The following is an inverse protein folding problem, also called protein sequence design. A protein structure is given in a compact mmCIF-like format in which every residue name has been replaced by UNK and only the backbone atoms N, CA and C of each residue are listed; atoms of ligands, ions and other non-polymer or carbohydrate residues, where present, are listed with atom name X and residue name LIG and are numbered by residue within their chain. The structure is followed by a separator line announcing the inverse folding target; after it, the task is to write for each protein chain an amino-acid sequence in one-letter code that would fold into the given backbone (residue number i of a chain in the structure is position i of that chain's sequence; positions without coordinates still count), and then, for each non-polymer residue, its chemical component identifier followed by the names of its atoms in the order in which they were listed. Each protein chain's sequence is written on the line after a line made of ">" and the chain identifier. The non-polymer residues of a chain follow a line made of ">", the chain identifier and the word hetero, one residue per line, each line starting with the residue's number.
data_IF_103689507791
#
_entry.id   IF_103689507791
#
_cell.length_a   1.000
_cell.length_b   1.000
_cell.length_c   1.000
_cell.angle_alpha   90.00
_cell.angle_beta   90.00
_cell.angle_gamma   90.00
#
_symmetry.space_group_name_H-M   'P 1'
#
loop_
_entity.id
_entity.type
_entity.pdbx_description
1 polymer ?
#
# COMPACT_ATOMS: atom_id res chain seq x y z
N UNK A 1 47.61 2.96 -18.76
CA UNK A 1 47.02 3.64 -17.47
C UNK A 1 45.50 2.83 -17.61
N UNK A 2 44.89 1.69 -16.88
CA UNK A 2 44.11 1.33 -16.91
C UNK A 2 42.72 1.77 -15.88
N UNK A 3 41.97 2.03 -16.81
CA UNK A 3 40.58 2.38 -16.16
C UNK A 3 40.42 1.79 -14.40
N UNK A 4 39.67 2.59 -13.62
CA UNK A 4 39.38 2.01 -12.08
C UNK A 4 37.78 1.03 -12.30
N UNK A 5 38.60 -0.30 -12.15
CA UNK A 5 37.12 -1.00 -11.66
C UNK A 5 35.87 -0.43 -10.84
N UNK A 6 34.94 -0.46 -11.32
CA UNK A 6 33.46 -0.18 -10.68
C UNK A 6 33.43 -1.14 -9.83
N UNK A 7 33.67 -1.09 -8.50
CA UNK A 7 32.99 -1.94 -7.10
C UNK A 7 31.26 -2.32 -7.34
N UNK A 8 31.30 -3.41 -7.50
CA UNK A 8 30.21 -4.16 -7.93
C UNK A 8 29.50 -3.82 -6.07
N UNK A 9 28.35 -3.35 -5.78
CA UNK A 9 27.35 -3.12 -4.92
C UNK A 9 27.36 -4.58 -4.60
N UNK A 10 27.35 -5.06 -3.04
CA UNK A 10 27.64 -6.56 -3.11
C UNK A 10 26.07 -7.25 -3.39
N UNK A 11 26.04 -7.96 -3.76
CA UNK A 11 25.26 -9.11 -4.66
C UNK A 11 24.41 -9.58 -4.01
N UNK A 12 24.01 -9.04 -2.59
CA UNK A 12 22.73 -9.49 -1.76
C UNK A 12 22.16 -8.04 -1.95
N UNK A 13 22.55 -6.74 -1.90
CA UNK A 13 21.39 -5.68 -2.21
C UNK A 13 20.89 -5.54 -3.58
N UNK A 14 22.11 -6.29 -4.54
CA UNK A 14 20.76 -6.46 -6.28
C UNK A 14 19.67 -7.46 -5.84
N UNK A 15 20.17 -8.18 -5.06
CA UNK A 15 18.91 -9.29 -4.72
C UNK A 15 17.32 -8.53 -4.23
N UNK A 16 17.56 -7.64 -3.28
CA UNK A 16 16.72 -7.37 -2.44
C UNK A 16 15.82 -6.26 -3.05
N UNK A 17 16.53 -5.51 -3.90
CA UNK A 17 15.60 -4.55 -4.53
C UNK A 17 15.63 -4.74 -6.04
N UNK A 18 13.77 -4.34 -6.62
CA UNK A 18 13.86 -4.53 -7.74
C UNK A 18 14.20 -3.42 -8.72
N UNK A 19 14.85 -2.60 -8.82
CA UNK A 19 15.04 -1.78 -8.96
C UNK A 19 16.19 -0.48 -8.59
N UNK A 20 17.61 -0.18 -8.85
CA UNK A 20 18.58 0.51 -8.23
C UNK A 20 17.95 2.10 -9.35
N UNK A 21 17.56 2.25 -10.13
CA UNK A 21 17.38 3.08 -11.35
C UNK A 21 15.55 3.48 -11.15
N UNK A 22 15.60 5.05 -10.67
CA UNK A 22 14.30 5.41 -11.07
C UNK A 22 14.34 5.65 -12.28
N UNK A 23 12.79 5.04 -12.78
CA UNK A 23 12.88 5.38 -14.73
C UNK A 23 12.18 6.87 -14.95
N UNK A 24 12.27 7.10 -15.80
CA UNK A 24 11.92 8.48 -16.28
C UNK A 24 10.77 8.79 -16.64
N UNK A 25 10.07 9.16 -16.64
CA UNK A 25 10.43 11.46 -15.87
C UNK A 25 10.15 10.78 -14.13
N UNK A 26 11.73 10.92 -13.75
CA UNK A 26 12.09 11.02 -12.16
C UNK A 26 10.90 11.45 -11.40
N UNK A 27 11.04 12.96 -11.37
CA UNK A 27 10.31 14.01 -10.34
C UNK A 27 8.91 13.58 -10.65
N UNK A 28 8.18 13.53 -11.99
CA UNK A 28 6.61 13.24 -11.97
C UNK A 28 6.25 11.88 -10.94
N UNK A 29 7.35 11.22 -11.56
CA UNK A 29 7.08 9.81 -10.68
C UNK A 29 7.04 9.37 -9.37
N UNK A 30 7.78 10.06 -8.49
CA UNK A 30 8.31 10.38 -7.20
C UNK A 30 6.74 11.69 -6.49
N UNK A 31 6.45 12.57 -7.31
CA UNK A 31 5.73 13.50 -6.90
C UNK A 31 4.05 12.09 -6.85
N UNK A 32 4.04 11.67 -8.11
CA UNK A 32 2.58 11.19 -7.99
C UNK A 32 2.65 10.09 -6.82
N UNK A 33 3.68 9.38 -6.78
CA UNK A 33 4.32 8.74 -5.84
C UNK A 33 3.46 8.60 -4.26
N UNK A 34 4.16 10.06 -3.73
CA UNK A 34 4.26 10.19 -2.33
C UNK A 34 2.91 11.35 -2.62
N UNK A 35 1.99 12.25 -3.38
CA UNK A 35 0.79 12.63 -3.46
C UNK A 35 -0.29 11.37 -3.72
N UNK A 36 -0.03 9.92 -4.02
CA UNK A 36 -0.69 9.11 -3.79
C UNK A 36 -0.60 8.30 -2.26
N UNK A 37 0.33 8.27 -2.01
CA UNK A 37 0.58 7.90 -0.34
C UNK A 37 0.03 8.25 0.65
N UNK A 38 0.15 9.93 0.51
CA UNK A 38 -0.47 11.01 1.78
C UNK A 38 -2.11 10.50 1.25
N UNK A 39 -2.61 10.92 -0.40
CA UNK A 39 -4.04 10.50 -0.34
C UNK A 39 -4.52 9.02 0.41
N UNK A 40 -3.62 8.17 -0.06
CA UNK A 40 -4.18 6.89 0.89
C UNK A 40 -4.01 6.71 2.38
N UNK A 41 -3.51 7.39 3.16
CA UNK A 41 -3.03 8.00 4.30
C UNK A 41 -4.10 8.72 4.83
N UNK A 42 -4.43 9.69 4.00
CA UNK A 42 -5.80 10.55 4.02
C UNK A 42 -7.11 10.07 3.99
N UNK A 43 -7.44 8.90 3.35
CA UNK A 43 -8.59 8.39 3.02
C UNK A 43 -8.70 7.72 4.16
N UNK A 44 -7.98 6.49 4.80
CA UNK A 44 -8.01 5.81 6.38
C UNK A 44 -8.12 6.60 7.50
N UNK A 45 -7.89 7.76 7.56
CA UNK A 45 -8.41 8.88 8.42
C UNK A 45 -10.30 9.49 7.91
N UNK A 46 -10.37 9.53 7.10
CA UNK A 46 -11.97 9.60 6.20
C UNK A 46 -12.85 9.00 7.11
N UNK A 47 -12.02 7.49 6.37
CA UNK A 47 -13.25 6.23 6.98
C UNK A 47 -13.21 6.11 8.58
N UNK A 48 -11.82 6.65 9.36
CA UNK A 48 -12.20 6.42 10.72
C UNK A 48 -13.09 7.42 11.47
N UNK A 49 -12.66 8.60 10.47
CA UNK A 49 -13.74 9.95 11.37
C UNK A 49 -14.96 9.69 11.05
N UNK A 50 -15.29 8.75 9.98
CA UNK A 50 -16.87 8.54 9.45
C UNK A 50 -17.89 7.90 10.18
N UNK A 51 -16.43 6.96 11.15
CA UNK A 51 -17.41 6.07 12.15
C UNK A 51 -18.45 5.25 12.05
N UNK A 52 -18.17 4.62 10.63
CA UNK A 52 -19.57 3.74 9.93
C UNK A 52 -18.58 2.33 9.63
N UNK A 53 -17.28 2.28 10.27
CA UNK A 53 -16.35 1.09 9.60
C UNK A 53 -15.61 1.65 8.72
N UNK A 54 -14.28 1.18 9.33
CA UNK A 54 -12.95 1.37 8.18
C UNK A 54 -12.35 0.57 7.61
N UNK A 55 -11.61 0.94 6.77
CA UNK A 55 -10.60 -0.16 6.25
C UNK A 55 -10.36 -1.88 6.89
N UNK A 56 -10.09 -3.23 6.75
CA UNK A 56 -10.02 -3.95 6.96
C UNK A 56 -9.08 -4.33 7.91
N UNK A 57 -7.81 -3.27 7.33
CA UNK A 57 -6.38 -3.10 8.30
C UNK A 57 -6.27 -1.81 8.94
N UNK A 58 -6.92 -0.62 8.61
CA UNK A 58 -7.07 0.17 9.48
C UNK A 58 -8.16 -0.14 11.18
N UNK A 59 -9.08 -1.11 10.72
CA UNK A 59 -9.84 -1.81 11.84
C UNK A 59 -8.68 -2.64 13.28
N UNK A 60 -8.02 -3.04 12.16
CA UNK A 60 -6.99 -4.00 13.20
C UNK A 60 -5.75 -3.12 13.81
N UNK A 61 -5.54 -1.73 12.83
CA UNK A 61 -4.51 -0.52 13.43
C UNK A 61 -5.32 0.11 14.84
N UNK A 62 -6.63 0.57 14.07
CA UNK A 62 -7.51 0.87 15.45
C UNK A 62 -7.21 -0.01 16.58
N UNK A 63 -7.87 -0.74 16.69
CA UNK A 63 -8.22 -1.98 18.13
C UNK A 63 -6.71 -1.91 18.69
N UNK A 64 -5.43 -2.28 17.70
CA UNK A 64 -4.31 -2.13 19.09
C UNK A 64 -4.00 -0.71 18.98
N UNK A 65 -4.34 0.24 18.31
CA UNK A 65 -4.20 1.38 19.17
C UNK A 65 -5.23 1.83 20.46
N UNK A 66 -6.17 1.30 20.73
CA UNK A 66 -6.65 1.28 21.46
C UNK A 66 -6.46 0.37 22.86
N UNK A 67 -5.66 -0.73 22.34
CA UNK A 67 -5.27 -1.20 23.69
C UNK A 67 -3.91 -1.13 24.23
N UNK A 68 -3.27 -0.27 23.18
CA UNK A 68 -1.54 -0.07 23.28
C UNK A 68 -1.29 1.57 23.78
N UNK A 69 -2.25 2.64 23.14
CA UNK A 69 -2.14 3.70 23.41
C UNK A 69 -1.44 4.75 22.20
N UNK A 70 -0.90 3.58 21.47
CA UNK A 70 -0.14 4.07 20.67
C UNK A 70 -1.14 4.66 19.44
N UNK A 71 -0.32 5.32 18.29
CA UNK A 71 -1.15 5.96 17.03
C UNK A 71 -1.43 5.01 16.34
N UNK A 72 -2.46 5.12 15.49
CA UNK A 72 -3.14 4.15 14.72
C UNK A 72 -1.85 4.31 13.26
N UNK A 73 -1.20 5.36 12.99
CA UNK A 73 -0.03 5.55 12.14
C UNK A 73 0.94 4.63 12.40
N UNK A 74 1.27 4.79 14.09
CA UNK A 74 2.40 3.73 14.48
C UNK A 74 2.17 2.50 14.03
N UNK A 75 1.10 2.11 14.66
CA UNK A 75 0.55 0.63 14.23
C UNK A 75 0.35 0.32 12.66
N UNK A 76 0.10 1.23 12.31
CA UNK A 76 0.38 0.68 10.74
C UNK A 76 2.03 1.12 10.03
N UNK A 77 2.42 1.61 10.67
CA UNK A 77 4.04 1.56 10.23
C UNK A 77 4.85 0.16 10.79
N UNK A 78 4.50 -0.23 12.12
CA UNK A 78 4.94 -1.39 13.02
C UNK A 78 4.41 -2.55 11.52
N UNK A 79 3.03 -2.54 11.75
CA UNK A 79 2.43 -4.18 10.76
C UNK A 79 3.03 -3.75 9.74
N UNK A 80 3.04 -2.99 9.33
CA UNK A 80 3.90 -2.98 7.30
C UNK A 80 5.24 -3.18 7.37
N UNK A 81 6.16 -3.30 8.68
CA UNK A 81 7.38 -3.50 8.81
C UNK A 81 7.32 -5.21 8.79
N UNK A 82 6.77 -5.56 9.77
CA UNK A 82 6.33 -6.53 9.93
C UNK A 82 6.06 -7.35 8.70
N UNK A 83 5.39 -7.08 7.77
CA UNK A 83 4.95 -7.50 6.43
C UNK A 83 5.96 -7.35 5.82
N UNK A 84 6.48 -6.60 5.92
CA UNK A 84 7.99 -6.38 4.83
C UNK A 84 8.86 -7.93 5.28
N UNK A 85 9.04 -8.10 6.75
CA UNK A 85 10.37 -9.30 7.13
C UNK A 85 9.55 -10.64 6.79
N UNK A 86 8.19 -10.75 6.43
CA UNK A 86 7.47 -12.00 5.87
C UNK A 86 8.06 -12.06 4.39
N UNK A 87 8.21 -10.81 3.88
CA UNK A 87 8.20 -10.86 2.47
C UNK A 87 9.83 -11.62 2.00
N UNK A 88 10.64 -11.75 3.15
CA UNK A 88 11.84 -12.44 3.30
C UNK A 88 11.57 -14.05 2.79
N UNK A 89 10.89 -14.87 3.86
CA UNK A 89 10.46 -16.52 3.21
C UNK A 89 10.04 -16.47 1.62
N UNK A 90 8.82 -15.75 1.83
CA UNK A 90 7.83 -15.41 0.85
C UNK A 90 8.93 -15.02 -0.84
N UNK A 91 10.02 -14.38 -0.83
CA UNK A 91 10.81 -14.15 -1.25
C UNK A 91 10.42 -12.79 -2.46
N UNK A 92 9.75 -12.26 -1.86
CA UNK A 92 9.24 -11.20 -2.48
C UNK A 92 10.27 -9.76 -2.75
N UNK A 93 10.09 -9.14 -3.74
CA UNK A 93 10.79 -7.89 -4.10
C UNK A 93 10.91 -6.66 -3.47
N UNK A 94 11.15 -5.64 -2.17
CA UNK A 94 10.94 -4.26 -2.35
C UNK A 94 11.27 -3.26 -3.02
N UNK A 95 10.81 -2.38 -3.51
CA UNK A 95 11.13 -1.30 -4.11
C UNK A 95 11.22 0.00 -3.20
N UNK A 96 11.38 1.21 -3.95
CA UNK A 96 11.17 2.45 -3.57
C UNK A 96 9.59 3.19 -2.98
N UNK A 97 8.68 1.94 -3.79
CA UNK A 97 7.39 2.74 -3.42
C UNK A 97 6.77 1.98 -2.24
N UNK A 98 7.56 0.75 -1.70
CA UNK A 98 7.31 -0.23 -0.96
C UNK A 98 7.98 0.35 0.13
N UNK A 99 8.82 0.78 0.48
CA UNK A 99 9.64 1.02 1.78
C UNK A 99 9.02 2.75 1.86
N UNK A 100 8.51 3.24 0.92
CA UNK A 100 8.07 4.40 1.36
C UNK A 100 6.19 4.48 1.55
N UNK A 101 5.70 3.46 1.11
CA UNK A 101 4.29 2.90 1.66
C UNK A 101 4.50 2.64 3.16
N UNK A 102 5.25 2.12 3.80
CA UNK A 102 5.01 2.12 4.88
C UNK A 102 5.13 2.74 6.36
N UNK A 103 6.12 4.07 5.69
CA UNK A 103 6.11 5.20 6.90
C UNK A 103 5.49 6.06 6.10
N UNK A 104 5.24 6.45 4.83
CA UNK A 104 4.51 7.85 4.40
C UNK A 104 3.17 7.67 4.36
N UNK A 105 2.32 6.54 4.61
CA UNK A 105 0.85 6.11 4.95
C UNK A 105 0.82 6.22 6.52
N UNK A 106 1.13 5.48 7.37
CA UNK A 106 0.92 5.40 8.71
C UNK A 106 1.05 7.19 9.27
N UNK A 107 2.38 8.04 8.48
CA UNK A 107 2.35 9.38 9.29
C UNK A 107 1.10 10.14 8.44
N UNK A 108 0.96 10.01 7.51
CA UNK A 108 0.19 10.79 6.55
C UNK A 108 -1.29 10.32 7.40
N UNK A 109 -1.83 9.29 8.38
CA UNK A 109 -2.99 8.51 8.90
C UNK A 109 -2.93 9.36 9.61
N UNK A 110 -1.70 9.74 10.71
CA UNK A 110 -1.96 10.40 12.02
C UNK A 110 -1.91 11.81 11.82
N UNK A 111 -1.23 12.21 10.65
CA UNK A 111 -1.46 13.80 10.36
C UNK A 111 -2.93 14.07 10.22
N UNK A 112 -3.33 13.29 9.35
CA UNK A 112 -4.64 13.45 9.05
C UNK A 112 -5.75 13.62 10.06
N UNK A 113 -5.85 13.12 10.77
CA UNK A 113 -6.60 12.39 11.96
C UNK A 113 -6.29 13.28 13.26
N UNK A 114 -5.04 13.89 13.38
CA UNK A 114 -5.07 15.40 13.94
C UNK A 114 -5.91 16.70 12.94
N UNK A 115 -5.69 17.01 11.68
CA UNK A 115 -6.37 17.99 11.16
C UNK A 115 -7.69 17.62 11.18
N UNK A 116 -8.46 16.56 10.84
CA UNK A 116 -10.11 16.08 10.14
C UNK A 116 -11.05 16.35 12.23
N UNK A 117 -11.72 17.00 12.04
CA UNK A 117 -12.61 17.06 13.45
C UNK A 117 -13.67 15.71 12.92
N UNK A 118 -13.87 15.60 14.07
CA UNK A 118 -14.58 14.48 15.27
C UNK A 118 -16.52 15.03 14.33
N UNK A 119 -17.46 14.57 14.08
CA UNK A 119 -18.58 15.06 13.92
C UNK A 119 -19.48 13.60 13.73
N UNK A 120 -20.87 14.33 14.85
CA UNK A 120 -21.82 13.34 14.73
C UNK A 120 -22.88 13.44 14.16
N UNK A 121 -22.64 14.36 12.72
CA UNK A 121 -24.09 14.71 11.77
C UNK A 121 -23.42 13.45 10.88
N UNK A 122 -24.91 12.79 11.09
CA UNK A 122 -25.00 11.23 9.99
C UNK A 122 -24.75 11.76 8.41
N UNK A 123 -25.36 13.04 7.55
CA UNK A 123 -24.52 13.41 6.38
C UNK A 123 -23.01 13.54 6.23
N UNK A 124 -22.68 14.20 7.54
CA UNK A 124 -20.95 14.54 7.19
C UNK A 124 -20.60 12.92 7.56
N UNK A 125 -21.44 12.32 8.21
CA UNK A 125 -20.62 10.98 8.21
C UNK A 125 -20.68 10.00 7.13
N UNK A 126 -21.55 10.02 6.24
CA UNK A 126 -21.59 9.28 4.77
C UNK A 126 -20.65 10.24 3.71
N UNK A 127 -21.05 11.73 3.87
CA UNK A 127 -19.98 12.13 3.23
C UNK A 127 -18.09 11.90 2.87
N UNK A 128 -18.15 11.93 4.63
CA UNK A 128 -16.73 11.39 4.75
C UNK A 128 -16.24 9.94 4.36
N UNK A 129 -17.64 9.05 4.39
CA UNK A 129 -17.44 7.22 4.16
C UNK A 129 -16.84 7.61 2.53
N UNK A 130 -17.84 8.48 1.86
CA UNK A 130 -17.97 8.28 0.33
C UNK A 130 -16.65 8.91 -0.06
N UNK A 131 -16.22 9.97 0.42
CA UNK A 131 -14.93 10.94 -0.08
C UNK A 131 -13.69 9.71 0.17
N UNK A 132 -13.60 9.17 1.26
CA UNK A 132 -12.80 8.13 1.89
C UNK A 132 -12.60 7.03 0.72
N UNK A 133 -13.93 6.30 0.75
CA UNK A 133 -13.94 5.31 -0.66
C UNK A 133 -12.99 5.57 -2.16
N UNK A 134 -13.87 6.96 -2.18
CA UNK A 134 -13.43 7.70 -3.51
C UNK A 134 -11.62 7.70 -3.64
N UNK A 135 -11.37 8.64 -2.86
CA UNK A 135 -9.79 9.21 -2.54
C UNK A 135 -9.11 7.97 -2.03
N UNK A 136 -9.02 6.56 -1.59
CA UNK A 136 -8.53 5.53 -1.50
C UNK A 136 -8.10 4.72 -2.86
N UNK A 137 -9.59 4.84 -3.89
CA UNK A 137 -8.91 4.64 -5.09
C UNK A 137 -8.28 5.00 -6.10
N UNK A 138 -8.48 6.54 -6.08
CA UNK A 138 -7.47 7.22 -7.01
C UNK A 138 -5.87 7.08 -6.17
N UNK A 139 -5.93 7.23 -4.35
CA UNK A 139 -4.75 6.86 -4.25
C UNK A 139 -3.78 5.75 -4.44
N UNK A 140 -5.16 4.70 -4.62
CA UNK A 140 -3.98 3.35 -5.28
C UNK A 140 -3.62 3.38 -7.01
N UNK A 141 -4.77 3.74 -7.19
CA UNK A 141 -4.07 4.18 -8.85
C UNK A 141 -2.93 4.88 -8.87
N UNK A 142 -2.73 5.63 -8.64
CA UNK A 142 -1.53 6.56 -8.17
C UNK A 142 -0.34 5.77 -8.07
N UNK A 143 -0.11 5.36 -6.52
CA UNK A 143 0.81 4.35 -6.13
C UNK A 143 1.34 3.79 -6.56
N UNK A 144 0.35 2.59 -7.54
CA UNK A 144 0.31 1.44 -8.01
C UNK A 144 0.81 2.17 -9.36
N UNK A 145 0.32 2.99 -10.04
CA UNK A 145 0.34 3.33 -11.34
C UNK A 145 2.13 3.84 -11.79
N UNK A 146 2.51 4.36 -10.60
CA UNK A 146 4.18 4.91 -10.78
C UNK A 146 4.97 3.95 -10.86
N UNK A 147 4.56 2.68 -10.61
CA UNK A 147 5.52 1.16 -10.92
C UNK A 147 6.82 0.98 -9.98
N UNK A 148 6.97 1.43 -9.08
CA UNK A 148 7.95 1.71 -8.14
C UNK A 148 8.06 0.39 -6.89
N UNK A 149 7.05 -0.64 -6.89
CA UNK A 149 6.92 -1.38 -6.26
C UNK A 149 5.61 -1.32 -5.39
N UNK A 150 4.99 -2.69 -5.31
CA UNK A 150 3.67 -2.69 -4.46
C UNK A 150 3.54 -2.75 -3.09
N UNK A 151 2.49 -2.30 -2.07
CA UNK A 151 2.19 -1.81 -0.75
C UNK A 151 2.60 -3.30 -0.73
N UNK A 152 3.03 -3.44 1.20
CA UNK A 152 3.38 -4.17 1.95
C UNK A 152 2.66 -5.79 2.42
N UNK A 153 1.30 -5.07 2.03
CA UNK A 153 -0.22 -6.29 2.00
C UNK A 153 -0.31 -6.97 0.85
N UNK A 154 0.40 -6.08 -0.16
CA UNK A 154 -0.12 -6.78 -1.67
C UNK A 154 0.95 -7.50 -1.89
N UNK A 155 2.35 -7.48 -1.96
CA UNK A 155 3.55 -8.51 -1.77
C UNK A 155 2.55 -10.01 -0.72
N UNK A 156 2.35 -9.82 0.15
CA UNK A 156 1.92 -10.26 1.04
C UNK A 156 0.97 -11.18 0.58
N UNK A 157 -0.34 -10.74 -0.46
CA UNK A 157 -1.19 -11.72 -1.33
C UNK A 157 -0.35 -12.07 -2.34
N UNK A 158 0.68 -11.40 -3.00
CA UNK A 158 1.31 -12.32 -4.02
C UNK A 158 2.43 -13.33 -3.59
N UNK A 159 2.64 -12.72 -2.25
CA UNK A 159 3.94 -14.00 -2.12
C UNK A 159 2.94 -15.17 -1.67
N UNK A 160 1.95 -15.56 -0.97
CA UNK A 160 1.19 -16.32 -0.90
C UNK A 160 0.34 -16.86 -2.19
N UNK A 161 -0.16 -16.43 -3.06
CA UNK A 161 -0.25 -16.90 -4.38
C UNK A 161 0.88 -17.71 -4.91
N UNK A 162 2.12 -17.30 -4.66
CA UNK A 162 3.26 -18.22 -5.07
C UNK A 162 3.22 -19.46 -4.58
N UNK A 163 2.87 -19.82 -3.48
CA UNK A 163 2.06 -20.44 -2.63
C UNK A 163 1.29 -21.88 -3.01
N UNK A 164 0.57 -20.94 -4.14
CA UNK A 164 -0.91 -21.75 -4.90
C UNK A 164 -2.01 -21.30 -3.91
N UNK A 165 -2.09 -20.35 -3.34
CA UNK A 165 -3.40 -20.14 -3.34
C UNK A 165 -3.39 -18.98 -4.49
N UNK A 166 -5.27 -18.56 -4.57
CA UNK A 166 -5.42 -17.97 -6.03
C UNK A 166 -5.01 -16.54 -5.17
N UNK A 167 -4.98 -15.42 -5.52
CA UNK A 167 -5.12 -14.25 -5.06
C UNK A 167 -6.67 -13.46 -4.48
N UNK A 168 -6.82 -14.11 -5.40
CA UNK A 168 -8.44 -14.17 -4.21
C UNK A 168 -9.10 -14.05 -2.84
N UNK A 169 -8.24 -15.59 -3.01
CA UNK A 169 -8.71 -16.63 -1.62
C UNK A 169 -7.60 -15.67 -0.79
N UNK A 170 -6.48 -15.33 -1.04
CA UNK A 170 -5.05 -14.86 -0.08
C UNK A 170 -5.95 -13.91 0.40
N UNK A 171 -6.43 -12.94 -0.48
CA UNK A 171 -6.73 -11.32 -0.17
C UNK A 171 -8.15 -11.39 0.68
N UNK A 172 -8.83 -11.93 0.48
CA UNK A 172 -10.48 -12.16 1.48
C UNK A 172 -9.94 -12.99 2.59
N UNK A 173 -9.23 -13.71 2.91
CA UNK A 173 -8.48 -14.78 3.80
C UNK A 173 -8.02 -13.85 4.84
N UNK A 174 -6.54 -12.74 4.31
CA UNK A 174 -5.88 -11.72 4.73
C UNK A 174 -7.10 -11.23 5.62
N UNK A 175 -7.59 -10.11 4.96
CA UNK A 175 -8.92 -8.49 5.24
C UNK A 175 -10.00 -9.52 6.32
N UNK A 176 -10.17 -10.33 5.89
CA UNK A 176 -11.44 -11.02 6.85
C UNK A 176 -10.57 -11.35 8.24
N UNK A 177 -9.38 -12.29 8.44
CA UNK A 177 -8.44 -12.31 9.65
C UNK A 177 -8.32 -10.84 10.23
N UNK A 178 -7.67 -9.61 9.39
CA UNK A 178 -7.52 -8.40 10.13
C UNK A 178 -8.13 -7.48 10.76
N UNK A 179 -9.31 -7.99 9.81
CA UNK A 179 -10.49 -7.01 10.32
C UNK A 179 -11.46 -7.56 11.36
N UNK A 180 -11.50 -9.14 11.45
CA UNK A 180 -12.20 -9.82 12.96
C UNK A 180 -11.19 -9.85 14.14
N UNK A 181 -9.62 -9.55 14.10
CA UNK A 181 -8.55 -9.29 15.00
C UNK A 181 -8.62 -7.73 15.86
N UNK A 182 -8.65 -6.94 14.56
CA UNK A 182 -9.06 -5.53 14.45
C UNK A 182 -10.35 -5.38 15.75
N UNK A 183 -11.46 -5.95 15.78
CA UNK A 183 -12.59 -6.33 15.97
C UNK A 183 -12.59 -6.33 17.08
N UNK A 184 -12.23 -7.31 17.69
CA UNK A 184 -11.91 -8.52 19.14
C UNK A 184 -10.83 -7.35 19.81
N UNK A 185 -10.58 -6.41 18.96
CA UNK A 185 -9.47 -5.54 19.75
C UNK A 185 -10.17 -4.18 20.05
N UNK A 186 -11.48 -3.68 19.64
CA UNK A 186 -12.20 -2.96 19.39
C UNK A 186 -12.32 -2.13 18.55
N UNK A 187 -11.69 -2.34 17.52
CA UNK A 187 -12.05 -1.61 16.15
C UNK A 187 -12.99 -1.50 15.48
N UNK A 188 -13.29 -0.48 15.00
CA UNK A 188 -15.01 0.14 14.17
C UNK A 188 -14.96 -0.67 12.81
N UNK A 189 -16.16 -1.72 12.78
CA UNK A 189 -16.75 -2.54 11.95
C UNK A 189 -18.02 -1.95 11.90
N UNK A 190 -18.31 -1.77 10.37
CA UNK A 190 -19.71 -1.32 10.09
C UNK A 190 -20.28 -1.77 8.78
N UNK A 191 -20.93 -0.81 8.31
CA UNK A 191 -21.81 -0.53 6.70
C UNK A 191 -20.12 -0.13 5.94
N UNK A 192 -19.82 0.85 6.55
CA UNK A 192 -18.52 1.61 5.75
C UNK A 192 -18.16 0.68 5.51
N UNK A 193 -17.34 -0.39 6.10
CA UNK A 193 -15.97 -1.30 5.85
C UNK A 193 -16.93 -2.53 4.71
N UNK A 194 -17.66 -2.86 5.01
CA UNK A 194 -18.67 -3.26 3.42
C UNK A 194 -18.61 -2.81 2.28
N UNK A 195 -18.85 -1.27 2.25
CA UNK A 195 -19.33 -0.52 1.07
C UNK A 195 -17.61 -0.28 0.68
N UNK A 196 -16.78 -0.26 1.94
CA UNK A 196 -15.33 -0.41 0.91
C UNK A 196 -14.67 -1.37 0.75
N UNK A 197 -15.08 -2.37 0.76
CA UNK A 197 -14.75 -3.92 0.44
C UNK A 197 -15.37 -4.22 -0.63
N UNK A 198 -16.22 -3.72 -0.98
CA UNK A 198 -17.44 -3.81 -2.19
C UNK A 198 -17.14 -2.87 -3.58
N UNK A 199 -16.97 -1.58 -2.76
CA UNK A 199 -16.39 -0.77 -4.32
C UNK A 199 -14.84 -0.19 -4.25
N UNK A 200 -14.27 -0.92 -3.60
CA UNK A 200 -12.41 -0.43 -4.04
C UNK A 200 -12.20 -1.08 -4.87
N UNK A 201 -12.55 -2.40 -5.16
CA UNK A 201 -11.97 -3.21 -6.28
C UNK A 201 -12.35 -2.72 -8.10
N UNK A 202 -13.75 -2.80 -7.70
CA UNK A 202 -14.31 -1.38 -9.12
C UNK A 202 -13.50 -0.27 -9.57
N UNK A 203 -13.78 0.72 -8.15
CA UNK A 203 -12.96 1.82 -8.12
C UNK A 203 -11.56 2.34 -8.85
N UNK A 204 -10.74 1.05 -8.04
CA UNK A 204 -9.73 0.96 -8.50
C UNK A 204 -9.06 0.24 -9.86
N UNK A 205 -9.84 -0.39 -10.75
CA UNK A 205 -9.96 -0.92 -12.02
C UNK A 205 -10.52 0.37 -13.25
N UNK A 206 -10.79 0.97 -12.48
CA UNK A 206 -10.89 2.39 -13.19
C UNK A 206 -9.93 3.52 -13.26
N UNK A 207 -9.69 3.54 -12.07
CA UNK A 207 -8.54 4.54 -11.92
C UNK A 207 -7.07 3.92 -12.33
N UNK A 208 -6.70 3.16 -11.80
CA UNK A 208 -5.53 2.51 -12.13
C UNK A 208 -5.13 2.41 -13.50
N UNK A 209 -5.75 2.75 -14.66
CA UNK A 209 -5.48 2.65 -16.05
C UNK A 209 -5.16 4.27 -16.54
N UNK A 210 -5.78 5.12 -15.73
CA UNK A 210 -5.65 6.36 -15.85
C UNK A 210 -4.70 7.09 -15.10
N UNK A 211 -3.98 6.27 -14.16
CA UNK A 211 -3.18 6.77 -13.22
C UNK A 211 -1.40 6.68 -13.60
N UNK A 212 -1.69 5.15 -14.59
CA UNK A 212 -0.59 4.32 -15.01
C UNK A 212 0.90 5.30 -15.85
N UNK A 213 1.88 5.14 -15.27
CA UNK A 213 2.70 5.52 -16.41
C UNK A 213 3.45 4.76 -17.11
N UNK A 214 3.76 4.60 -18.19
CA UNK A 214 4.17 3.76 -18.92
C UNK A 214 5.84 3.88 -18.78
N UNK A 215 5.96 2.17 -19.13
CA UNK A 215 7.27 1.91 -18.77
C UNK A 215 8.02 1.95 -19.68
N UNK A 216 9.43 2.68 -19.58
CA UNK A 216 10.73 2.56 -20.64
C UNK A 216 10.52 1.49 -21.53
N UNK A 217 10.53 1.07 -23.00
CA UNK A 217 10.93 -0.01 -23.91
C UNK A 217 11.84 -0.32 -22.98
N UNK A 218 11.71 -1.35 -23.14
CA UNK A 218 12.81 -2.61 -22.22
C UNK A 218 14.26 -2.23 -23.52
N UNK A 219 14.94 -2.73 -23.16
CA UNK A 219 16.28 -2.42 -23.87
C UNK A 219 16.02 -3.51 -24.73
N UNK A 220 16.11 -4.03 -26.40
CA UNK A 220 16.05 -5.50 -27.16
C UNK A 220 17.41 -6.87 -26.65
N UNK A 221 16.70 -7.04 -26.18
CA UNK A 221 17.17 -8.88 -25.77
C UNK A 221 18.50 -9.03 -26.36
N UNK A 222 19.47 -8.61 -25.84
CA UNK A 222 20.98 -9.08 -26.75
C UNK A 222 20.43 -10.67 -27.29
N UNK A 223 21.08 -10.86 -28.45
CA UNK A 223 20.58 -11.81 -29.42
C UNK A 223 22.18 -13.26 -28.61
N UNK A 224 20.95 -14.11 -28.27
CA UNK A 224 21.53 -15.22 -27.62
C UNK A 224 22.92 -15.50 -28.23
N UNK A 225 24.14 -15.74 -27.26
CA UNK A 225 25.57 -15.78 -28.23
C UNK A 225 25.30 -17.46 -29.12
N UNK A 226 25.37 -17.40 -30.79
CA UNK A 226 25.28 -18.45 -31.20
C UNK A 226 26.53 -19.22 -31.02
N UNK A 227 25.92 -20.47 -30.23
CA UNK A 227 26.87 -21.55 -30.57
C UNK A 227 26.95 -22.25 -31.46
N UNK A 228 28.25 -21.41 -32.11
CA UNK A 228 28.81 -22.41 -33.42
C UNK A 228 29.58 -24.04 -33.12
#
# INVERSE_FOLDING_TARGET
>A
LSAPSRRSAPALVQRLLITPVLPRPRLRRLAQLYVGLYLYGLSGALLLRSDLGAMPWDVLHQGLSLQTGLSIGTWSIIIGTLLMLLWIPLRQKAGLGTLSNVIVIGLSVDLSLWLLPTTDLMPLRLLLLALGVLVCAVATGCYIGVGLGPGPRDGLMTGLAGLGLSIRLARTLIEVTVALLGFLLGGTVGVGTVVFMLAIGPLTQVFLPLMRMSEPPRPPRSPAPRTS
#
